data_IF_385913499832
#
_entry.id   IF_385913499832
#
_cell.length_a   1.000
_cell.length_b   1.000
_cell.length_c   1.000
_cell.angle_alpha   90.00
_cell.angle_beta   90.00
_cell.angle_gamma   90.00
#
_symmetry.space_group_name_H-M   'P 1'
#
loop_
_entity.id
_entity.type
_entity.pdbx_description
1 polymer ?
#
# COMPACT_ATOMS: atom_id res chain seq x y z
N UNK A 1 2.71 -5.86 -2.33
CA UNK A 1 1.75 -4.90 -2.54
C UNK A 1 1.45 -4.46 -3.91
N UNK A 2 0.59 -4.17 -4.66
CA UNK A 2 -0.10 -3.59 -5.72
C UNK A 2 0.08 -1.98 -5.34
N UNK A 3 1.23 -1.54 -5.92
CA UNK A 3 1.71 0.10 -5.88
C UNK A 3 0.43 0.79 -5.84
N UNK A 4 -0.75 0.78 -6.24
CA UNK A 4 -2.27 1.47 -6.72
C UNK A 4 -2.60 0.92 -5.30
N UNK A 5 -2.66 -0.32 -4.52
CA UNK A 5 -3.23 -0.41 -2.97
C UNK A 5 -2.59 0.77 -2.29
N UNK A 6 -1.35 0.51 -2.96
CA UNK A 6 -1.12 1.53 -1.47
C UNK A 6 -0.94 3.39 -1.29
N UNK A 7 -0.81 3.42 -2.80
CA UNK A 7 -1.44 4.90 -3.59
C UNK A 7 -2.82 5.06 -2.83
N UNK A 8 -3.79 4.38 -2.74
CA UNK A 8 -4.99 4.22 -2.70
C UNK A 8 -5.07 4.25 -1.00
N UNK A 9 -5.00 4.14 0.05
CA UNK A 9 -4.49 3.49 1.43
C UNK A 9 -3.76 5.01 1.71
N UNK A 10 -2.68 5.36 1.19
CA UNK A 10 -1.96 6.66 1.90
C UNK A 10 -3.42 8.15 1.26
N UNK A 11 -3.68 8.10 0.01
CA UNK A 11 -4.84 8.79 -0.03
C UNK A 11 -5.60 8.80 0.80
N UNK A 12 -6.50 7.89 0.96
CA UNK A 12 -7.92 7.44 2.29
C UNK A 12 -7.23 8.09 3.74
N UNK A 13 -5.97 7.71 3.99
CA UNK A 13 -5.96 8.46 5.53
C UNK A 13 -4.57 9.70 5.28
N UNK A 14 -4.56 10.52 4.31
CA UNK A 14 -3.87 11.79 4.29
C UNK A 14 -3.46 12.30 3.03
N UNK A 15 -5.18 12.48 2.65
CA UNK A 15 -5.66 13.48 1.52
C UNK A 15 -5.07 14.31 1.03
N UNK A 16 -5.18 15.36 2.11
CA UNK A 16 -4.27 16.68 1.97
C UNK A 16 -2.90 17.02 1.60
N UNK A 17 -2.42 16.19 2.15
CA UNK A 17 -0.71 16.08 1.93
C UNK A 17 -0.39 15.22 0.84
N UNK A 18 -1.58 14.56 0.38
CA UNK A 18 -1.13 13.48 -1.24
C UNK A 18 -1.72 14.36 -2.24
N UNK A 19 -2.49 15.33 -2.13
CA UNK A 19 -2.73 16.13 -3.01
C UNK A 19 -1.93 17.36 -3.04
N UNK A 20 -1.25 17.92 -1.60
CA UNK A 20 -0.97 19.22 -1.86
C UNK A 20 0.72 18.59 -2.17
N UNK A 21 1.42 18.07 -2.50
CA UNK A 21 2.70 17.23 -3.42
C UNK A 21 2.30 17.24 -4.80
N UNK A 22 0.95 17.58 -4.97
CA UNK A 22 0.98 17.56 -6.84
C UNK A 22 0.87 15.72 -7.35
N UNK A 23 0.62 15.21 -6.48
CA UNK A 23 0.28 13.77 -6.41
C UNK A 23 -1.29 13.50 -6.81
N UNK A 24 -1.14 12.24 -7.87
CA UNK A 24 -2.72 11.82 -8.86
C UNK A 24 -2.42 10.53 -8.29
N UNK A 25 -3.43 9.77 -7.82
CA UNK A 25 -3.70 8.21 -8.04
C UNK A 25 -3.81 7.96 -9.28
N UNK A 26 -4.42 8.59 -10.45
CA UNK A 26 -4.83 8.54 -11.78
C UNK A 26 -3.14 8.69 -12.51
N UNK A 27 -2.37 9.27 -12.24
CA UNK A 27 -1.41 9.63 -12.71
C UNK A 27 -0.28 8.81 -12.15
N UNK A 28 0.51 7.84 -12.98
CA UNK A 28 1.51 7.11 -12.52
C UNK A 28 2.95 7.53 -12.03
N UNK A 29 3.00 7.97 -11.35
CA UNK A 29 4.38 8.48 -10.45
C UNK A 29 5.40 7.65 -10.24
N UNK A 30 6.35 7.08 -11.00
CA UNK A 30 7.44 6.48 -10.39
C UNK A 30 8.00 6.56 -9.26
N UNK A 31 7.30 7.92 -8.69
CA UNK A 31 7.68 8.10 -7.22
C UNK A 31 7.09 7.29 -6.15
N UNK A 32 7.52 6.33 -6.12
CA UNK A 32 6.70 5.25 -4.76
C UNK A 32 6.72 5.84 -3.05
N UNK A 33 7.88 6.87 -3.84
CA UNK A 33 7.81 7.03 -1.65
C UNK A 33 7.18 7.71 -1.08
N UNK A 34 5.99 8.37 -1.31
CA UNK A 34 5.34 9.62 -0.42
C UNK A 34 4.19 8.43 1.39
N UNK A 35 3.94 7.32 0.40
CA UNK A 35 3.80 6.63 1.80
C UNK A 35 4.41 4.72 1.52
N UNK A 36 5.03 4.35 0.56
CA UNK A 36 5.52 2.81 0.54
C UNK A 36 6.64 3.32 1.54
N UNK A 37 7.69 3.90 1.71
CA UNK A 37 8.67 3.97 2.79
C UNK A 37 8.41 4.11 4.21
N UNK A 38 7.60 4.79 4.39
CA UNK A 38 7.32 5.26 6.01
C UNK A 38 6.26 3.96 6.54
N UNK A 39 5.32 3.52 5.89
CA UNK A 39 4.55 2.38 6.55
C UNK A 39 4.43 1.12 5.89
N UNK A 40 5.01 0.68 5.11
CA UNK A 40 5.09 -0.47 4.06
C UNK A 40 6.17 -1.41 5.18
N UNK A 41 6.06 -2.91 5.28
CA UNK A 41 6.84 -3.27 5.73
C UNK A 41 7.09 -4.47 4.79
N UNK A 42 7.83 -5.37 5.01
CA UNK A 42 8.33 -6.20 4.27
C UNK A 42 7.72 -8.04 4.57
N UNK A 43 7.30 -7.86 6.00
CA UNK A 43 6.44 -9.07 6.74
C UNK A 43 6.75 -8.45 7.86
N UNK A 44 5.31 -9.04 8.58
CA UNK A 44 4.58 -8.43 9.72
C UNK A 44 5.81 -8.47 11.15
N UNK A 45 6.90 -9.29 11.14
CA UNK A 45 7.70 -9.68 12.38
C UNK A 45 8.77 -8.08 12.30
N UNK A 46 9.26 -7.67 11.31
CA UNK A 46 10.19 -6.44 10.86
C UNK A 46 9.32 -5.46 11.36
N UNK A 47 8.00 -5.16 11.16
CA UNK A 47 7.09 -4.06 11.20
C UNK A 47 6.92 -3.85 12.94
N UNK A 48 6.42 -5.48 13.82
CA UNK A 48 6.78 -5.35 15.06
C UNK A 48 7.93 -4.86 15.17
N UNK A 49 9.06 -5.88 15.36
CA UNK A 49 10.17 -4.78 16.02
C UNK A 49 10.20 -3.39 15.72
N UNK A 50 10.15 -3.03 14.49
CA UNK A 50 10.17 -1.41 14.28
C UNK A 50 9.80 -0.74 14.69
N UNK A 51 8.26 -1.10 15.02
CA UNK A 51 7.24 -0.10 15.71
C UNK A 51 7.13 -0.32 17.13
N UNK A 52 8.32 -1.34 17.94
CA UNK A 52 8.27 -1.67 18.84
C UNK A 52 7.36 -2.09 19.98
N UNK A 53 6.18 -2.97 18.69
CA UNK A 53 4.99 -3.65 19.32
C UNK A 53 5.23 -4.95 19.94
N UNK A 54 4.67 -5.09 21.00
CA UNK A 54 4.91 -5.98 22.00
C UNK A 54 3.66 -7.19 21.95
N UNK A 55 2.40 -6.84 21.82
CA UNK A 55 1.71 -6.98 21.30
C UNK A 55 0.12 -6.89 20.29
N UNK A 56 0.04 -7.78 19.58
CA UNK A 56 -0.66 -8.07 18.40
C UNK A 56 -1.90 -8.34 18.92
N UNK A 57 -2.69 -8.39 19.95
CA UNK A 57 -4.28 -9.00 20.07
C UNK A 57 -5.10 -7.86 20.13
N UNK A 58 -4.55 -6.51 20.96
CA UNK A 58 -5.35 -5.38 20.58
C UNK A 58 -5.40 -4.79 19.32
N UNK A 59 -5.10 -5.17 17.94
CA UNK A 59 -5.14 -4.63 16.97
C UNK A 59 -6.08 -5.00 16.24
N UNK A 60 -7.36 -3.81 15.40
CA UNK A 60 -7.88 -4.12 14.28
C UNK A 60 -7.21 -4.53 12.77
N UNK A 61 -6.93 -5.26 12.43
CA UNK A 61 -6.26 -6.02 11.18
C UNK A 61 -8.11 -5.48 10.19
N UNK A 62 -7.46 -4.51 8.60
CA UNK A 62 -8.25 -4.38 7.98
C UNK A 62 -7.69 -4.93 6.75
N UNK A 63 -8.80 -5.68 5.63
CA UNK A 63 -7.98 -6.03 4.58
C UNK A 63 -8.61 -5.41 2.93
N UNK A 64 -7.84 -4.91 2.14
CA UNK A 64 -9.19 -4.97 0.85
C UNK A 64 -8.85 -6.27 -0.10
N UNK A 65 -10.11 -6.67 -0.43
CA UNK A 65 -9.89 -7.92 -1.20
C UNK A 65 -10.54 -7.69 -2.78
N UNK A 66 -10.25 -8.49 -3.47
CA UNK A 66 -11.15 -8.30 -4.88
C UNK A 66 -10.90 -9.75 -5.72
N UNK A 67 -12.15 -9.89 -6.37
CA UNK A 67 -12.49 -11.01 -7.05
C UNK A 67 -10.97 -11.73 -7.50
N UNK A 68 -10.70 -12.90 -7.58
CA UNK A 68 -9.67 -14.02 -7.59
C UNK A 68 -9.45 -13.73 -9.39
N UNK A 69 -9.56 -13.91 -9.91
CA UNK A 69 -9.92 -13.89 -11.26
C UNK A 69 -9.06 -12.83 -12.02
N UNK A 70 -9.85 -11.75 -11.59
CA UNK A 70 -9.60 -10.33 -11.58
C UNK A 70 -8.41 -9.90 -10.94
N UNK A 71 -7.69 -10.17 -10.11
CA UNK A 71 -6.37 -9.59 -9.27
C UNK A 71 -5.80 -10.37 -9.83
N UNK A 72 -6.04 -11.71 -10.50
CA UNK A 72 -4.68 -12.69 -11.05
C UNK A 72 -4.81 -12.27 -12.17
N UNK A 73 -5.11 -11.58 -13.23
CA UNK A 73 -4.87 -11.22 -14.12
C UNK A 73 -4.72 -9.95 -14.17
N UNK A 74 -4.92 -9.16 -13.51
CA UNK A 74 -3.98 -7.70 -13.10
C UNK A 74 -2.47 -7.80 -12.32
N UNK A 75 -2.21 -9.11 -11.60
CA UNK A 75 -1.38 -9.09 -11.54
C UNK A 75 0.32 -9.46 -12.68
N UNK A 76 -0.60 -11.11 -13.25
CA UNK A 76 -0.01 -11.24 -14.82
C UNK A 76 0.31 -10.33 -16.01
N UNK A 77 -1.07 -9.29 -15.85
CA UNK A 77 -0.53 -8.01 -16.79
C UNK A 77 0.91 -7.74 -16.12
N UNK A 78 1.02 -6.67 -14.98
CA UNK A 78 2.17 -5.90 -14.39
C UNK A 78 3.13 -6.47 -14.28
N UNK A 79 3.04 -7.91 -14.15
CA UNK A 79 4.62 -8.62 -14.00
C UNK A 79 5.33 -9.10 -15.09
N UNK A 80 4.37 -10.08 -15.96
CA UNK A 80 4.47 -10.64 -17.01
C UNK A 80 4.69 -10.00 -19.05
N UNK A 81 3.77 -8.93 -18.86
CA UNK A 81 3.09 -8.68 -19.84
C UNK A 81 4.37 -7.19 -20.44
N UNK A 82 4.15 -6.13 -18.97
CA UNK A 82 4.81 -4.62 -18.60
C UNK A 82 5.86 -4.83 -18.94
#
# INVERSE_FOLDING_TARGET
MSTVMSMSICYLLRDKEFVSSGRSILRHSWDLGFCLLNNSFRDVDSMMQKLKIHNISEWRLTMVTREPADRFLSAFIDRCIR
#
